data_IF_422083402470
#
_entry.id   IF_422083402470
#
_cell.length_a   1.000
_cell.length_b   1.000
_cell.length_c   1.000
_cell.angle_alpha   90.00
_cell.angle_beta   90.00
_cell.angle_gamma   90.00
#
_symmetry.space_group_name_H-M   'P 1'
#
loop_
_entity.id
_entity.type
_entity.pdbx_description
1 polymer ?
#
# COMPACT_ATOMS: atom_id res chain seq x y z
N UNK A 1 8.24 49.27 -18.70
CA UNK A 1 7.59 47.43 -18.82
C UNK A 1 8.15 46.58 -18.49
N UNK A 2 7.32 46.05 -17.13
CA UNK A 2 7.86 45.10 -16.83
C UNK A 2 8.92 45.77 -15.41
N UNK A 3 8.74 46.70 -14.72
CA UNK A 3 8.82 47.18 -13.68
C UNK A 3 8.53 46.55 -12.32
N UNK A 4 9.42 46.08 -11.61
CA UNK A 4 9.15 45.77 -10.42
C UNK A 4 9.27 46.30 -9.13
N UNK A 5 8.97 46.80 -8.08
CA UNK A 5 8.65 47.45 -7.26
C UNK A 5 8.05 46.50 -5.47
N UNK A 6 8.93 47.12 -4.59
CA UNK A 6 8.70 46.42 -3.29
C UNK A 6 7.99 47.10 -2.30
N UNK A 7 6.86 47.10 -2.26
CA UNK A 7 5.82 47.28 -1.31
C UNK A 7 6.51 47.40 0.41
N UNK A 8 6.97 48.13 1.11
CA UNK A 8 7.25 47.48 2.06
C UNK A 8 6.28 48.04 3.51
N UNK A 9 5.92 47.45 4.08
CA UNK A 9 4.99 46.69 5.51
C UNK A 9 5.64 47.60 6.23
N UNK A 10 5.32 47.17 7.83
CA UNK A 10 6.16 48.30 8.93
C UNK A 10 7.84 47.82 8.90
N UNK A 11 8.29 49.58 9.34
CA UNK A 11 9.54 49.62 9.31
C UNK A 11 10.05 48.68 10.53
N UNK A 12 11.31 47.64 10.23
CA UNK A 12 11.59 46.51 10.82
C UNK A 12 10.63 45.37 10.84
N UNK A 13 9.92 44.72 9.99
CA UNK A 13 9.47 43.93 9.33
C UNK A 13 9.28 43.56 7.96
N UNK A 14 10.21 42.46 7.69
CA UNK A 14 10.49 42.09 6.31
C UNK A 14 9.77 40.70 5.98
N UNK A 15 8.56 40.43 6.98
CA UNK A 15 7.71 39.31 6.42
C UNK A 15 6.06 39.83 6.21
N UNK A 16 6.39 41.48 5.83
CA UNK A 16 4.59 42.10 5.49
C UNK A 16 5.54 42.67 4.05
N UNK A 17 6.63 42.77 3.85
CA UNK A 17 6.70 43.16 2.18
C UNK A 17 6.53 42.17 1.45
N UNK A 18 5.76 42.85 -0.09
CA UNK A 18 5.52 42.27 -1.10
C UNK A 18 6.26 42.69 -2.39
N UNK A 19 6.18 42.04 -3.50
CA UNK A 19 6.28 42.92 -4.76
C UNK A 19 5.22 43.01 -5.77
N UNK A 20 5.26 44.06 -6.47
CA UNK A 20 4.56 44.35 -7.91
C UNK A 20 5.43 44.34 -8.90
N UNK A 21 4.56 43.94 -10.35
CA UNK A 21 4.74 44.24 -10.91
C UNK A 21 3.86 44.69 -11.95
N UNK A 22 4.34 45.93 -12.57
CA UNK A 22 3.67 46.43 -13.99
C UNK A 22 2.97 45.93 -14.96
N UNK A 23 1.91 45.47 -15.20
CA UNK A 23 1.38 45.19 -16.47
C UNK A 23 0.94 45.82 -17.45
N UNK A 24 1.25 46.05 -18.92
CA UNK A 24 0.69 47.38 -19.49
C UNK A 24 0.03 46.54 -20.28
N UNK A 25 -1.23 47.17 -20.30
CA UNK A 25 -1.70 46.55 -21.51
C UNK A 25 -1.85 47.48 -22.77
N UNK A 26 -2.26 48.76 -22.58
CA UNK A 26 -2.38 49.70 -24.02
C UNK A 26 -1.79 51.17 -23.16
N UNK A 27 -0.70 51.55 -24.28
CA UNK A 27 -0.46 52.75 -24.01
C UNK A 27 -0.09 53.88 -23.07
N UNK A 28 0.37 52.97 -22.14
CA UNK A 28 1.07 53.83 -20.65
C UNK A 28 -0.28 53.15 -19.71
N UNK A 29 -0.99 52.81 -19.96
CA UNK A 29 -1.92 52.19 -18.66
C UNK A 29 -2.01 50.91 -18.80
N UNK A 30 -2.24 50.50 -17.33
CA UNK A 30 -1.54 49.02 -16.82
C UNK A 30 -1.98 49.19 -15.55
N UNK A 31 -1.47 47.43 -15.11
CA UNK A 31 -2.20 47.20 -13.67
C UNK A 31 -1.01 46.11 -12.91
N UNK A 32 -1.03 46.98 -11.65
CA UNK A 32 0.13 46.28 -10.80
C UNK A 32 0.04 45.31 -10.31
N UNK A 33 0.35 44.23 -10.54
CA UNK A 33 0.39 42.44 -10.26
C UNK A 33 1.16 42.19 -9.30
N UNK A 34 0.89 41.37 -8.28
CA UNK A 34 1.18 40.59 -7.19
C UNK A 34 2.54 39.99 -7.90
N UNK A 35 3.73 39.66 -7.64
CA UNK A 35 4.75 39.10 -8.73
C UNK A 35 5.59 38.72 -6.95
N UNK A 36 7.11 38.07 -7.65
CA UNK A 36 7.76 37.33 -6.87
C UNK A 36 9.21 38.47 -7.17
N UNK A 37 10.07 38.34 -5.79
CA UNK A 37 11.24 39.23 -6.04
C UNK A 37 12.09 39.00 -7.31
N UNK A 38 12.60 39.64 -7.81
CA UNK A 38 13.81 39.65 -8.61
C UNK A 38 15.02 38.95 -7.75
N UNK A 39 15.53 37.99 -9.43
CA UNK A 39 17.14 37.34 -8.54
C UNK A 39 16.69 35.93 -7.58
N UNK A 40 15.09 35.63 -7.07
CA UNK A 40 15.26 34.39 -6.22
C UNK A 40 15.18 33.18 -7.33
N UNK A 41 15.04 32.12 -6.49
CA UNK A 41 14.83 31.00 -7.22
C UNK A 41 13.15 31.07 -7.28
N UNK A 42 13.03 31.19 -8.46
CA UNK A 42 11.07 30.50 -8.17
C UNK A 42 10.94 29.02 -8.78
N UNK A 43 11.59 27.96 -8.88
CA UNK A 43 11.12 26.73 -9.85
C UNK A 43 11.66 25.65 -8.99
N UNK A 44 10.87 24.92 -8.40
CA UNK A 44 11.54 23.44 -7.67
C UNK A 44 12.54 22.71 -9.34
N UNK A 45 13.40 21.77 -8.63
CA UNK A 45 14.02 20.73 -9.53
C UNK A 45 13.29 19.53 -9.76
N UNK A 46 12.59 19.82 -10.89
CA UNK A 46 11.87 18.05 -10.93
C UNK A 46 12.74 16.94 -11.02
N UNK A 47 13.74 16.58 -11.15
CA UNK A 47 14.75 16.35 -11.06
C UNK A 47 15.25 15.49 -9.71
N UNK A 48 14.77 15.87 -8.73
CA UNK A 48 15.51 15.90 -7.23
C UNK A 48 13.93 15.52 -6.79
N UNK A 49 12.86 15.23 -6.90
CA UNK A 49 11.56 15.17 -6.74
C UNK A 49 10.98 13.85 -7.15
N UNK A 50 9.82 13.64 -6.61
CA UNK A 50 8.76 12.44 -6.49
C UNK A 50 8.47 12.47 -8.09
N UNK A 51 8.65 11.62 -9.00
CA UNK A 51 8.33 11.35 -10.53
C UNK A 51 6.87 10.70 -10.36
N UNK A 52 5.95 10.41 -11.34
CA UNK A 52 4.53 9.85 -11.54
C UNK A 52 4.68 8.67 -12.42
N UNK A 53 4.03 7.61 -12.31
CA UNK A 53 3.45 6.74 -13.05
C UNK A 53 2.34 6.87 -13.55
N UNK A 54 2.01 7.41 -15.18
CA UNK A 54 0.87 7.72 -15.40
C UNK A 54 1.05 6.51 -16.73
N UNK A 55 -0.72 6.11 -16.52
CA UNK A 55 -1.18 4.96 -17.38
C UNK A 55 -1.49 6.02 -18.38
N UNK A 56 -1.08 5.57 -19.58
CA UNK A 56 -1.65 5.96 -20.68
C UNK A 56 -2.91 5.26 -21.59
N UNK A 57 -3.13 6.37 -22.46
CA UNK A 57 -4.53 5.76 -23.30
C UNK A 57 -4.22 4.40 -23.83
N UNK A 58 -3.03 3.72 -24.03
CA UNK A 58 -3.27 3.12 -24.69
C UNK A 58 -3.29 1.50 -24.02
N UNK A 59 -3.35 1.92 -22.97
CA UNK A 59 -2.84 0.62 -21.62
C UNK A 59 -1.39 1.00 -20.98
N UNK A 60 -0.41 1.30 -21.96
CA UNK A 60 0.72 1.55 -21.58
C UNK A 60 1.08 2.27 -20.10
N UNK A 61 2.35 2.42 -19.54
CA UNK A 61 2.39 2.92 -18.13
C UNK A 61 3.90 4.13 -18.86
N UNK A 62 3.98 5.03 -18.83
CA UNK A 62 4.89 6.06 -18.63
C UNK A 62 5.37 6.60 -17.21
N UNK A 63 7.01 6.21 -16.72
CA UNK A 63 6.94 6.73 -15.96
C UNK A 63 8.29 7.99 -16.23
N UNK A 64 7.76 9.06 -15.48
CA UNK A 64 8.08 10.62 -15.98
C UNK A 64 8.39 11.37 -14.84
N UNK A 65 9.69 12.49 -15.06
CA UNK A 65 9.26 13.68 -14.45
C UNK A 65 7.77 14.55 -14.34
N UNK A 66 7.82 15.47 -12.47
CA UNK A 66 6.72 16.11 -13.03
C UNK A 66 7.27 17.65 -13.62
N UNK A 67 7.61 18.20 -14.93
CA UNK A 67 8.54 19.11 -15.91
C UNK A 67 7.37 19.81 -16.91
N UNK A 68 6.45 19.46 -17.21
CA UNK A 68 5.54 19.90 -18.06
C UNK A 68 5.85 19.52 -19.35
N UNK A 69 6.83 18.26 -19.46
CA UNK A 69 6.85 17.93 -21.14
C UNK A 69 5.63 17.39 -22.00
N UNK A 70 5.71 17.50 -22.93
CA UNK A 70 4.39 16.89 -23.47
C UNK A 70 4.88 15.81 -24.44
N UNK A 71 4.16 14.84 -24.41
CA UNK A 71 4.48 13.12 -25.43
C UNK A 71 2.77 12.92 -25.96
N UNK A 72 3.00 12.13 -26.82
CA UNK A 72 2.12 11.92 -27.80
C UNK A 72 1.78 10.06 -27.20
N UNK A 73 0.67 10.00 -27.49
CA UNK A 73 -0.11 8.50 -27.28
C UNK A 73 -1.25 8.26 -28.52
N UNK A 74 -0.94 7.42 -29.11
CA UNK A 74 -1.69 7.35 -30.52
C UNK A 74 -2.03 8.51 -31.49
N UNK A 75 -0.93 9.38 -31.51
CA UNK A 75 -1.30 10.93 -32.10
C UNK A 75 -2.01 12.08 -31.56
N UNK A 76 -2.20 11.69 -30.52
CA UNK A 76 -3.21 12.65 -29.27
C UNK A 76 -1.86 13.19 -28.49
N UNK A 77 -1.43 14.50 -28.05
CA UNK A 77 -0.81 15.09 -27.19
C UNK A 77 -1.08 14.83 -26.03
N UNK A 78 -0.68 14.83 -25.05
CA UNK A 78 -0.52 14.70 -23.47
C UNK A 78 0.47 15.64 -22.86
N UNK A 79 0.34 16.61 -21.54
CA UNK A 79 1.49 16.87 -21.42
C UNK A 79 1.30 16.54 -19.98
N UNK A 80 2.96 16.53 -19.21
CA UNK A 80 2.63 15.50 -17.63
C UNK A 80 2.30 16.87 -16.96
N UNK A 81 2.02 16.46 -16.01
CA UNK A 81 1.84 17.35 -14.41
C UNK A 81 3.24 18.60 -14.60
N UNK A 82 3.54 19.50 -13.57
CA UNK A 82 4.17 20.16 -13.09
C UNK A 82 4.40 20.80 -11.70
N UNK A 83 5.84 20.55 -11.18
CA UNK A 83 5.92 21.27 -10.13
C UNK A 83 5.16 22.95 -10.05
N UNK A 84 4.84 23.50 -9.26
CA UNK A 84 4.06 24.37 -8.58
C UNK A 84 5.58 25.69 -8.88
N UNK A 85 5.27 26.53 -9.22
CA UNK A 85 6.45 28.06 -9.11
C UNK A 85 6.37 28.76 -8.06
N UNK A 86 6.79 29.28 -7.59
CA UNK A 86 7.15 30.61 -6.94
C UNK A 86 6.06 31.83 -7.91
N UNK A 87 4.61 32.47 -7.19
CA UNK A 87 4.93 33.34 -8.14
C UNK A 87 4.48 34.65 -7.33
N UNK A 88 4.71 34.81 -5.98
CA UNK A 88 4.18 35.95 -5.05
C UNK A 88 5.91 35.83 -3.78
N UNK A 89 5.71 37.12 -3.05
CA UNK A 89 6.75 36.82 -2.47
C UNK A 89 8.18 37.18 -2.79
N UNK A 90 8.52 36.95 -1.67
CA UNK A 90 10.23 36.63 -1.47
C UNK A 90 10.65 34.95 -0.50
N UNK A 91 11.78 34.93 -0.06
CA UNK A 91 11.77 34.25 0.55
C UNK A 91 11.77 34.15 2.05
N UNK A 92 11.27 35.20 3.01
CA UNK A 92 10.66 35.38 4.22
C UNK A 92 9.11 35.23 3.93
N UNK A 93 8.38 35.93 3.09
CA UNK A 93 6.57 36.05 2.64
C UNK A 93 6.35 34.41 1.81
N UNK A 94 7.08 33.73 1.40
CA UNK A 94 7.18 32.82 0.44
C UNK A 94 7.79 31.73 0.74
N UNK A 95 8.15 30.97 1.89
CA UNK A 95 9.73 30.46 1.67
C UNK A 95 9.72 29.02 0.91
N UNK A 96 10.95 28.56 0.43
CA UNK A 96 11.25 27.39 0.22
C UNK A 96 10.48 26.25 0.70
N UNK A 97 9.92 25.01 0.35
CA UNK A 97 9.54 23.89 1.20
C UNK A 97 10.36 23.34 1.75
N UNK A 98 9.99 22.84 3.06
CA UNK A 98 11.08 22.23 4.00
C UNK A 98 11.70 20.99 3.51
N UNK A 99 10.84 20.14 2.45
CA UNK A 99 11.57 19.03 2.07
C UNK A 99 12.52 18.92 1.12
N UNK A 100 13.21 20.52 0.77
CA UNK A 100 14.03 20.92 -0.49
C UNK A 100 15.37 20.90 -0.02
N UNK A 101 15.92 20.09 -0.54
CA UNK A 101 17.72 19.29 0.03
C UNK A 101 17.72 18.13 0.78
N UNK A 102 16.54 17.76 1.57
CA UNK A 102 16.47 16.50 2.88
C UNK A 102 15.83 15.46 1.85
N UNK A 103 15.53 14.37 2.66
CA UNK A 103 14.68 13.00 1.92
C UNK A 103 13.29 13.10 2.60
N UNK A 104 12.62 12.65 1.16
CA UNK A 104 11.21 12.09 1.44
C UNK A 104 10.91 11.27 1.98
N UNK A 105 10.49 11.00 3.67
CA UNK A 105 10.22 9.57 4.44
C UNK A 105 9.27 8.41 3.52
N UNK A 106 8.12 9.80 3.23
CA UNK A 106 6.84 9.58 2.74
C UNK A 106 5.70 10.07 2.18
N UNK A 107 5.24 9.45 1.46
CA UNK A 107 4.15 10.20 0.48
C UNK A 107 2.81 9.49 1.04
N UNK A 108 1.74 10.65 1.27
CA UNK A 108 0.56 10.40 1.64
C UNK A 108 -0.69 11.08 0.73
N UNK A 109 -1.65 11.23 0.46
CA UNK A 109 -3.13 11.91 -0.01
C UNK A 109 -3.62 12.33 0.93
N UNK A 110 -3.99 13.54 1.94
CA UNK A 110 -5.01 13.76 2.58
C UNK A 110 -5.82 14.91 2.38
N UNK A 111 -7.32 15.26 2.65
CA UNK A 111 -8.18 16.20 2.46
C UNK A 111 -7.64 17.02 1.40
N UNK A 112 -7.72 16.57 0.00
CA UNK A 112 -7.58 17.18 -1.21
C UNK A 112 -6.28 17.75 -1.69
N UNK A 113 -4.98 17.16 -0.69
CA UNK A 113 -3.77 17.88 -0.95
C UNK A 113 -3.19 16.77 -0.74
N UNK A 114 -1.76 16.45 -1.60
CA UNK A 114 -0.60 15.99 -1.85
C UNK A 114 0.47 15.87 -0.40
N UNK A 115 1.14 15.37 0.16
CA UNK A 115 1.83 15.61 1.25
C UNK A 115 3.27 14.75 1.56
N UNK A 116 3.86 15.56 1.56
CA UNK A 116 5.56 14.84 1.89
C UNK A 116 5.62 14.51 3.41
N UNK A 117 6.16 13.79 4.14
CA UNK A 117 7.21 13.75 5.46
C UNK A 117 8.52 14.08 4.71
N UNK A 118 8.95 15.23 5.68
CA UNK A 118 10.35 15.14 5.46
C UNK A 118 11.50 15.26 7.15
N UNK A 119 12.10 14.59 7.72
CA UNK A 119 12.84 14.62 8.84
C UNK A 119 11.46 14.73 10.04
N UNK A 120 11.49 16.10 10.46
CA UNK A 120 10.29 16.88 11.65
C UNK A 120 9.22 16.89 11.29
N UNK A 121 9.06 17.22 9.44
CA UNK A 121 7.96 18.27 9.00
C UNK A 121 7.11 17.58 8.38
N UNK A 122 5.88 17.94 8.31
CA UNK A 122 4.80 17.62 7.24
C UNK A 122 4.57 18.04 6.62
N UNK A 123 4.66 18.33 5.02
CA UNK A 123 4.58 19.21 4.18
C UNK A 123 3.25 19.10 2.83
N UNK A 124 2.22 19.95 3.22
CA UNK A 124 1.21 19.70 1.79
C UNK A 124 1.20 20.36 1.02
N UNK A 125 0.26 20.08 -0.27
CA UNK A 125 0.32 20.87 -1.66
C UNK A 125 -0.81 21.88 -1.08
N UNK A 126 -0.78 23.15 -2.43
CA UNK A 126 -2.36 24.04 -1.70
C UNK A 126 -3.49 22.78 -2.05
N UNK A 127 -4.43 23.45 -1.79
CA UNK A 127 -5.97 22.57 -1.78
C UNK A 127 -6.42 22.25 -3.23
N UNK A 128 -6.64 21.16 -3.89
CA UNK A 128 -6.96 21.02 -4.89
C UNK A 128 -5.83 20.80 -6.15
N UNK A 129 -4.56 21.46 -5.87
CA UNK A 129 -3.29 21.89 -6.91
C UNK A 129 -1.96 20.80 -6.26
N UNK A 130 -2.13 19.58 -6.40
CA UNK A 130 -1.45 18.68 -5.83
C UNK A 130 -0.06 18.84 -6.36
N UNK A 131 0.44 19.37 -7.29
CA UNK A 131 2.16 19.74 -7.69
C UNK A 131 2.33 21.11 -7.13
N UNK A 132 1.70 22.24 -6.20
CA UNK A 132 1.52 23.38 -5.93
C UNK A 132 2.28 23.47 -4.13
N UNK A 133 3.63 23.79 -3.83
CA UNK A 133 4.04 24.20 -2.26
C UNK A 133 4.29 25.69 -2.34
N UNK A 134 3.85 26.52 -2.98
CA UNK A 134 4.04 27.91 -2.99
C UNK A 134 2.55 28.62 -2.60
N UNK A 135 2.35 29.76 -2.19
CA UNK A 135 0.95 30.20 -1.45
C UNK A 135 1.20 31.32 -2.84
N UNK A 136 -0.30 31.00 -3.50
CA UNK A 136 -1.07 32.34 -3.92
C UNK A 136 -0.89 33.97 -4.24
N UNK A 137 -0.72 34.07 -3.18
CA UNK A 137 -0.49 35.52 -2.70
C UNK A 137 -0.06 35.47 -1.04
N UNK A 138 1.02 36.83 -0.90
CA UNK A 138 1.68 37.16 0.42
C UNK A 138 0.63 38.02 0.82
N UNK A 139 -0.01 38.62 0.18
CA UNK A 139 -1.03 39.53 1.18
C UNK A 139 -1.75 39.39 2.17
N UNK A 140 -2.40 38.36 1.95
CA UNK A 140 -3.37 37.63 2.83
C UNK A 140 -3.11 35.55 2.96
N UNK A 141 -3.11 35.30 3.71
CA UNK A 141 -3.37 33.88 4.16
C UNK A 141 -4.84 33.16 3.29
N UNK A 142 -4.81 32.56 2.92
CA UNK A 142 -5.91 31.68 2.34
C UNK A 142 -5.70 30.15 2.35
N UNK A 143 -7.27 29.68 2.77
CA UNK A 143 -7.75 28.39 2.88
C UNK A 143 -6.81 27.10 2.37
N UNK A 144 -6.71 27.81 0.89
CA UNK A 144 -6.16 26.54 0.04
C UNK A 144 -4.59 26.62 -0.05
N UNK A 145 -3.97 27.48 0.77
CA UNK A 145 -2.75 27.72 0.88
C UNK A 145 -1.76 26.89 1.13
N UNK A 146 -0.57 26.23 0.93
CA UNK A 146 -0.02 24.97 1.53
C UNK A 146 0.42 24.65 2.58
N UNK A 147 0.55 23.58 3.30
CA UNK A 147 0.92 23.22 4.59
C UNK A 147 2.27 23.05 4.87
N UNK A 148 2.83 23.77 5.89
CA UNK A 148 4.53 23.17 6.37
C UNK A 148 4.85 23.34 7.81
N UNK A 149 4.54 22.18 8.47
CA UNK A 149 4.67 22.56 10.03
C UNK A 149 5.17 21.50 10.51
N UNK A 150 5.84 21.78 11.41
CA UNK A 150 6.89 20.71 12.32
C UNK A 150 6.26 20.09 13.67
N UNK A 151 6.80 18.46 13.67
CA UNK A 151 6.34 18.00 15.25
C UNK A 151 6.78 18.44 16.01
N UNK A 152 6.87 18.95 17.11
CA UNK A 152 7.01 19.51 18.47
C UNK A 152 7.57 18.46 19.36
N UNK A 153 8.30 17.79 19.70
CA UNK A 153 8.32 17.08 20.84
C UNK A 153 9.72 17.07 21.78
N UNK A 154 9.90 17.10 22.52
CA UNK A 154 10.81 16.95 23.87
C UNK A 154 11.72 15.70 23.21
N UNK A 155 11.48 14.48 22.45
CA UNK A 155 12.61 13.52 21.43
C UNK A 155 12.87 14.02 19.96
N UNK A 156 13.62 13.55 19.54
CA UNK A 156 13.82 13.81 18.00
C UNK A 156 12.92 12.79 17.55
N UNK A 157 11.72 13.39 16.94
CA UNK A 157 10.44 12.79 16.10
C UNK A 157 10.64 12.86 14.99
N UNK A 158 11.94 12.06 13.65
CA UNK A 158 11.68 11.88 12.24
C UNK A 158 10.20 10.90 11.61
N UNK A 159 9.69 11.57 11.08
CA UNK A 159 8.10 11.12 10.67
C UNK A 159 8.65 10.28 9.48
N UNK A 160 8.13 9.15 9.73
CA UNK A 160 8.32 7.74 8.90
C UNK A 160 7.33 7.83 7.40
N UNK A 161 6.25 7.62 8.19
CA UNK A 161 4.54 7.35 7.74
C UNK A 161 3.40 7.29 7.78
N UNK A 162 2.68 8.24 7.28
CA UNK A 162 1.28 8.92 7.13
C UNK A 162 0.29 8.09 6.62
N UNK A 163 -0.73 7.71 7.51
CA UNK A 163 -2.20 7.29 7.30
C UNK A 163 -2.61 8.21 7.49
N UNK A 164 -3.87 8.21 6.44
CA UNK A 164 -5.39 9.13 7.55
C UNK A 164 -6.34 7.62 7.82
N UNK A 165 -6.71 8.44 9.29
CA UNK A 165 -7.27 7.57 10.24
C UNK A 165 -8.07 8.80 10.84
N UNK A 166 -9.22 8.17 11.22
CA UNK A 166 -10.93 8.89 11.62
C UNK A 166 -10.46 10.46 10.89
N UNK A 167 -10.64 10.71 9.67
CA UNK A 167 -10.64 12.31 9.29
C UNK A 167 -9.22 12.55 9.52
N UNK A 168 -8.20 12.43 10.04
CA UNK A 168 -7.32 13.00 10.75
C UNK A 168 -6.05 12.25 10.08
N UNK A 169 -5.04 12.60 10.02
CA UNK A 169 -3.73 12.04 9.83
C UNK A 169 -2.69 11.86 10.77
N UNK A 170 -2.74 10.11 10.91
CA UNK A 170 -1.97 9.90 11.95
C UNK A 170 -0.59 9.08 11.46
N UNK A 171 0.50 9.94 12.24
CA UNK A 171 1.88 10.16 11.69
C UNK A 171 2.79 9.46 12.60
N UNK A 172 3.48 8.55 12.16
CA UNK A 172 4.60 7.62 12.77
C UNK A 172 5.99 7.68 13.05
N UNK A 173 6.38 8.00 13.67
CA UNK A 173 8.08 8.31 14.28
C UNK A 173 8.39 6.59 14.36
N UNK A 174 9.82 6.80 15.13
CA UNK A 174 10.20 5.18 15.59
C UNK A 174 9.61 5.18 16.75
N UNK A 175 9.08 5.91 18.20
CA UNK A 175 9.03 5.73 19.13
C UNK A 175 7.58 6.65 19.50
N UNK A 176 7.00 7.22 18.52
CA UNK A 176 5.84 7.89 19.02
C UNK A 176 4.93 7.89 17.55
N UNK A 177 3.67 8.02 18.25
CA UNK A 177 2.64 8.48 16.92
C UNK A 177 1.75 10.06 17.48
N UNK A 178 1.95 10.15 15.82
CA UNK A 178 0.95 11.92 16.35
C UNK A 178 -0.21 11.82 15.52
N UNK A 179 -1.03 12.67 15.75
CA UNK A 179 -2.17 12.98 15.08
C UNK A 179 -2.23 14.49 14.98
N UNK A 180 -2.13 14.86 13.32
CA UNK A 180 -2.22 16.00 12.77
C UNK A 180 -3.62 16.33 12.72
N UNK A 181 -4.59 16.94 13.39
CA UNK A 181 -5.64 17.46 13.00
C UNK A 181 -5.80 18.70 12.72
N UNK A 182 -7.40 19.12 12.13
CA UNK A 182 -8.01 20.97 12.19
C UNK A 182 -9.06 20.96 12.39
N UNK A 183 -9.59 22.23 11.74
CA UNK A 183 -11.14 22.31 11.59
C UNK A 183 -11.78 21.78 10.73
N UNK A 184 -13.28 22.14 9.94
CA UNK A 184 -13.84 21.11 9.21
C UNK A 184 -12.56 21.45 8.03
N UNK A 185 -12.17 22.22 7.30
CA UNK A 185 -11.27 22.99 6.31
C UNK A 185 -9.87 23.07 7.02
N UNK A 186 -8.88 22.17 6.74
CA UNK A 186 -7.92 21.91 6.95
C UNK A 186 -6.65 23.42 6.66
N UNK A 187 -6.10 23.69 7.35
CA UNK A 187 -5.33 24.98 6.75
C UNK A 187 -4.21 25.58 7.18
N UNK A 188 -3.59 26.48 6.87
CA UNK A 188 -2.08 26.79 7.88
C UNK A 188 -2.36 27.53 9.11
N UNK A 189 -3.16 27.68 9.06
CA UNK A 189 -3.80 28.62 10.29
C UNK A 189 -4.20 27.77 11.41
N UNK A 190 -5.10 26.67 10.95
CA UNK A 190 -5.55 25.53 12.18
C UNK A 190 -5.00 24.21 12.58
N UNK A 191 -3.91 24.29 11.34
CA UNK A 191 -3.27 22.89 11.26
C UNK A 191 -2.46 22.54 13.07
N UNK A 192 -2.47 21.26 13.47
CA UNK A 192 -1.65 21.43 14.62
C UNK A 192 -1.48 19.60 14.80
N UNK A 193 -0.25 19.38 15.44
CA UNK A 193 0.22 18.42 15.38
C UNK A 193 0.58 17.88 16.73
N UNK A 194 -0.18 16.96 17.09
CA UNK A 194 -0.19 16.49 19.06
C UNK A 194 0.29 15.05 18.96
N UNK A 195 -0.03 14.23 19.97
CA UNK A 195 1.15 13.38 20.34
C UNK A 195 -0.05 12.03 20.65
N UNK A 196 0.37 11.14 19.68
CA UNK A 196 -1.34 10.28 20.36
C UNK A 196 -0.79 9.08 21.17
N UNK A 197 0.25 8.72 20.42
CA UNK A 197 0.72 7.43 21.89
C UNK A 197 2.58 7.32 21.75
N UNK A 198 2.73 6.78 22.70
CA UNK A 198 4.08 6.27 22.57
C UNK A 198 4.65 5.32 22.89
N UNK A 199 4.28 4.57 21.10
CA UNK A 199 4.97 3.24 20.98
C UNK A 199 5.93 3.34 19.86
N UNK A 200 6.82 2.16 20.37
CA UNK A 200 7.78 2.07 19.18
C UNK A 200 7.14 0.91 17.82
N UNK A 201 7.86 1.84 17.12
CA UNK A 201 7.55 1.15 15.27
C UNK A 201 8.39 1.32 14.77
N UNK A 202 8.19 -0.09 13.78
CA UNK A 202 9.25 -0.18 12.71
C UNK A 202 9.51 0.65 11.93
N UNK A 203 10.62 1.34 10.80
CA UNK A 203 11.03 2.35 10.51
C UNK A 203 10.71 1.67 8.65
N UNK A 204 11.07 0.51 8.22
CA UNK A 204 10.53 0.69 7.32
C UNK A 204 9.15 -0.15 6.47
N UNK A 205 8.44 -0.76 7.51
CA UNK A 205 7.18 -0.95 7.32
C UNK A 205 6.26 -0.05 7.31
N UNK A 206 5.38 0.23 6.25
CA UNK A 206 4.18 1.37 6.28
C UNK A 206 3.28 0.67 6.86
N UNK A 207 2.42 1.70 8.36
CA UNK A 207 1.77 0.79 8.70
C UNK A 207 0.11 1.15 7.43
N UNK A 208 -0.16 -0.02 8.13
CA UNK A 208 -2.16 -0.29 7.13
C UNK A 208 -3.66 -0.20 7.85
N UNK A 209 -4.12 0.56 7.31
CA UNK A 209 -5.32 1.01 7.50
C UNK A 209 -6.18 -0.62 7.03
N UNK A 210 -6.95 -0.41 8.08
CA UNK A 210 -8.02 -1.86 7.97
C UNK A 210 -9.20 -1.47 8.52
N UNK A 211 -10.54 -0.84 8.00
CA UNK A 211 -11.98 -0.26 8.50
C UNK A 211 -11.04 0.74 9.72
N UNK A 212 -11.79 0.75 11.01
CA UNK A 212 -11.78 1.73 11.84
C UNK A 212 -9.99 1.79 13.05
N UNK A 213 -9.36 0.98 12.29
CA UNK A 213 -8.35 0.33 13.08
C UNK A 213 -7.17 0.72 12.08
N UNK A 214 -6.34 0.76 12.74
CA UNK A 214 -4.52 0.93 11.61
C UNK A 214 -3.04 -0.22 12.42
N UNK A 215 -2.90 -1.10 11.48
CA UNK A 215 -2.33 -1.89 12.20
C UNK A 215 -0.87 -1.27 11.63
N UNK A 216 0.15 -1.79 12.67
CA UNK A 216 1.94 -1.51 12.24
C UNK A 216 2.73 -2.18 13.41
N UNK A 217 3.54 -2.52 12.87
CA UNK A 217 5.03 -3.73 13.25
C UNK A 217 6.17 -2.88 14.11
N UNK A 218 6.13 -3.42 15.23
CA UNK A 218 7.57 -2.88 15.76
C UNK A 218 8.35 -4.23 16.17
N UNK A 219 9.68 -3.83 16.33
CA UNK A 219 10.64 -4.77 16.70
C UNK A 219 10.68 -5.53 18.15
N UNK A 220 10.67 -6.86 17.83
CA UNK A 220 10.71 -7.64 19.43
C UNK A 220 11.62 -8.79 19.36
N UNK A 221 12.71 -7.53 19.68
CA UNK A 221 13.75 -8.99 19.48
C UNK A 221 14.60 -9.80 18.10
N UNK A 222 14.57 -10.94 18.33
CA UNK A 222 14.98 -11.62 16.75
C UNK A 222 13.44 -11.70 15.90
N UNK A 223 12.40 -11.34 16.20
CA UNK A 223 10.88 -11.62 15.84
C UNK A 223 10.63 -9.78 15.62
N UNK A 224 9.49 -10.08 15.08
CA UNK A 224 8.52 -8.58 14.93
C UNK A 224 7.24 -8.91 15.26
N UNK A 225 6.84 -7.72 16.39
CA UNK A 225 5.47 -7.76 16.83
C UNK A 225 4.40 -7.00 16.10
N UNK A 226 3.26 -7.04 16.00
CA UNK A 226 2.42 -6.31 15.44
C UNK A 226 1.31 -5.53 16.96
N UNK A 227 0.92 -4.11 16.77
CA UNK A 227 0.00 -3.73 17.18
C UNK A 227 -1.49 -3.38 16.50
N UNK A 228 -2.22 -3.22 16.65
CA UNK A 228 -3.40 -2.94 16.32
C UNK A 228 -3.83 -1.30 17.03
N UNK A 229 -3.93 -0.05 16.37
CA UNK A 229 -4.00 0.96 16.98
C UNK A 229 -5.49 1.46 16.24
N UNK A 230 -6.50 1.76 17.45
CA UNK A 230 -7.70 2.28 17.66
C UNK A 230 -8.33 3.06 18.58
N UNK A 231 -9.29 3.91 18.59
CA UNK A 231 -9.98 5.07 19.33
C UNK A 231 -11.11 3.55 20.49
N UNK A 232 -10.90 3.65 21.46
CA UNK A 232 -11.50 2.96 22.69
C UNK A 232 -13.04 3.82 22.53
N UNK A 233 -13.66 3.22 22.24
CA UNK A 233 -15.27 3.49 22.18
C UNK A 233 -16.18 3.95 23.84
N UNK A 234 -15.59 3.55 24.73
CA UNK A 234 -15.92 3.62 25.91
C UNK A 234 -15.20 5.35 26.80
N UNK A 235 -13.97 5.43 26.16
CA UNK A 235 -13.20 6.24 27.05
C UNK A 235 -12.68 7.27 25.91
N UNK A 236 -12.93 7.48 24.62
CA UNK A 236 -12.31 7.98 23.31
C UNK A 236 -10.53 8.16 23.37
N UNK A 237 -10.24 7.16 23.97
CA UNK A 237 -8.72 7.03 24.37
C UNK A 237 -7.84 6.71 23.13
N UNK A 238 -7.12 7.07 22.14
CA UNK A 238 -6.25 6.23 21.73
C UNK A 238 -5.13 4.79 22.20
N UNK A 239 -5.44 3.81 21.87
CA UNK A 239 -4.55 2.71 22.17
C UNK A 239 -4.02 1.90 21.27
N UNK A 240 -3.26 1.17 21.39
CA UNK A 240 -2.55 0.25 20.20
C UNK A 240 -1.79 -1.11 21.14
N UNK A 241 -2.82 -2.15 20.87
CA UNK A 241 -3.14 -3.31 21.47
C UNK A 241 -1.54 -4.37 21.01
N UNK A 242 -1.02 -5.09 21.21
CA UNK A 242 -0.15 -6.02 20.73
C UNK A 242 -0.98 -7.38 20.50
N UNK A 243 -1.11 -7.45 19.28
CA UNK A 243 -2.14 -8.85 18.54
C UNK A 243 -1.06 -9.74 17.86
N UNK A 244 0.11 -10.01 18.52
CA UNK A 244 1.11 -11.03 18.85
C UNK A 244 2.09 -11.73 20.10
N UNK A 245 0.56 -10.66 20.81
CA UNK A 245 1.42 -11.28 22.10
C UNK A 245 1.00 -12.35 22.87
N UNK A 246 0.66 -13.31 22.03
CA UNK A 246 0.46 -14.97 22.27
C UNK A 246 1.06 -16.04 21.07
N UNK A 247 1.73 -15.29 20.13
CA UNK A 247 2.21 -15.58 19.32
C UNK A 247 4.02 -14.90 19.29
N UNK A 248 4.63 -14.75 20.34
CA UNK A 248 5.49 -13.57 20.25
C UNK A 248 7.04 -13.88 19.29
N UNK A 249 7.13 -14.84 19.16
CA UNK A 249 8.04 -15.83 17.95
C UNK A 249 7.52 -16.20 16.61
N UNK A 250 6.52 -15.57 16.10
CA UNK A 250 5.86 -16.23 15.22
C UNK A 250 6.33 -15.08 13.38
N UNK A 251 6.42 -13.82 13.78
CA UNK A 251 6.53 -13.17 12.24
C UNK A 251 8.05 -13.08 12.70
N UNK A 252 9.02 -13.35 11.45
CA UNK A 252 10.66 -13.20 11.72
C UNK A 252 10.75 -11.45 11.23
N UNK A 253 11.97 -10.95 12.13
CA UNK A 253 12.47 -9.78 11.70
C UNK A 253 12.38 -9.35 10.32
N UNK A 254 12.32 -8.21 9.50
CA UNK A 254 12.74 -7.48 8.31
C UNK A 254 11.15 -7.58 7.83
N UNK A 255 10.23 -7.38 8.49
CA UNK A 255 8.63 -7.29 7.64
C UNK A 255 8.90 -5.66 6.76
N UNK A 256 8.22 -5.93 5.74
CA UNK A 256 8.36 -4.80 4.71
C UNK A 256 7.09 -4.73 3.84
N UNK A 257 6.27 -5.35 4.45
CA UNK A 257 5.00 -4.94 3.49
C UNK A 257 3.79 -5.53 4.41
N UNK A 258 2.79 -4.69 4.69
CA UNK A 258 1.01 -5.17 5.00
C UNK A 258 0.71 -4.98 4.23
N UNK A 259 -0.92 -5.76 4.09
CA UNK A 259 -2.04 -5.54 3.24
C UNK A 259 -2.91 -5.85 3.92
N UNK A 260 -4.14 -5.76 3.57
CA UNK A 260 -5.45 -5.63 4.14
C UNK A 260 -6.67 -6.05 3.06
N UNK A 261 -7.37 -6.88 3.32
CA UNK A 261 -8.56 -6.89 2.98
C UNK A 261 -9.83 -6.80 4.34
N UNK A 262 -10.20 -5.47 4.01
CA UNK A 262 -11.01 -5.07 5.07
C UNK A 262 -12.53 -5.76 5.43
N UNK A 263 -13.38 -6.17 4.09
CA UNK A 263 -13.98 -6.96 4.27
C UNK A 263 -14.36 -8.31 4.81
N UNK A 264 -13.10 -9.21 4.71
CA UNK A 264 -13.09 -10.44 4.85
C UNK A 264 -12.21 -10.19 6.58
N UNK A 265 -11.49 -9.06 7.08
CA UNK A 265 -10.64 -9.44 7.69
C UNK A 265 -9.41 -9.96 8.35
N UNK A 266 -8.92 -9.43 7.05
CA UNK A 266 -7.46 -10.57 6.64
C UNK A 266 -6.58 -9.30 6.44
N UNK A 267 -5.10 -10.02 7.08
CA UNK A 267 -3.96 -8.91 7.17
C UNK A 267 -3.14 -10.00 6.34
N UNK A 268 -2.45 -9.56 5.46
CA UNK A 268 -0.89 -10.59 4.61
C UNK A 268 0.36 -9.23 4.46
N UNK A 269 1.14 -10.74 5.48
CA UNK A 269 2.39 -9.84 5.38
C UNK A 269 3.60 -10.37 4.92
N UNK A 270 4.66 -9.78 4.79
CA UNK A 270 6.24 -10.29 4.18
C UNK A 270 6.75 -10.12 4.91
N UNK A 271 8.13 -10.53 5.16
CA UNK A 271 9.41 -10.51 5.63
C UNK A 271 10.36 -11.12 4.26
N UNK A 272 11.56 -10.35 4.39
CA UNK A 272 12.59 -10.58 3.51
C UNK A 272 13.47 -11.44 4.33
N UNK A 273 13.35 -11.71 5.71
CA UNK A 273 13.83 -13.11 6.59
C UNK A 273 13.35 -14.40 6.06
N UNK A 274 12.34 -14.38 5.15
CA UNK A 274 11.42 -15.60 4.62
C UNK A 274 10.76 -14.89 3.35
N UNK A 275 11.58 -14.92 2.45
CA UNK A 275 10.84 -14.61 1.33
C UNK A 275 9.80 -15.47 0.65
N UNK A 276 9.64 -16.40 0.95
CA UNK A 276 8.89 -17.88 0.43
C UNK A 276 7.60 -18.26 1.59
N UNK A 277 7.32 -16.81 2.22
CA UNK A 277 6.31 -17.12 3.35
C UNK A 277 5.33 -15.63 3.29
N UNK A 278 4.08 -16.02 3.44
CA UNK A 278 3.10 -15.00 3.74
C UNK A 278 2.06 -15.33 4.94
N UNK A 279 2.62 -14.50 5.96
CA UNK A 279 2.21 -14.68 7.45
C UNK A 279 0.78 -14.00 7.08
N UNK A 280 -0.71 -14.66 8.37
CA UNK A 280 -1.46 -14.11 7.79
C UNK A 280 -1.92 -13.62 9.01
N UNK A 281 -3.03 -12.72 9.26
CA UNK A 281 -3.94 -12.62 10.49
C UNK A 281 -5.11 -12.41 10.08
N UNK A 282 -6.33 -13.15 10.81
CA UNK A 282 -7.32 -13.09 10.37
C UNK A 282 -8.15 -13.01 11.47
N UNK A 283 -9.26 -12.32 12.14
CA UNK A 283 -9.73 -11.54 12.89
C UNK A 283 -11.63 -12.10 12.86
N UNK A 284 -12.43 -11.95 13.98
CA UNK A 284 -13.34 -12.23 13.51
C UNK A 284 -14.35 -11.00 14.52
N UNK A 285 -14.81 -9.83 14.45
CA UNK A 285 -15.99 -9.07 15.20
C UNK A 285 -16.88 -9.33 15.23
N UNK A 286 -17.63 -9.55 16.45
CA UNK A 286 -19.04 -9.11 16.16
C UNK A 286 -19.57 -8.27 17.32
N UNK A 287 -20.65 -7.47 16.92
CA UNK A 287 -21.13 -6.41 17.92
C UNK A 287 -20.02 -5.91 19.04
N UNK A 288 -18.58 -5.01 18.85
CA UNK A 288 -18.46 -4.68 19.15
C UNK A 288 -16.73 -5.17 19.63
N UNK A 289 -17.10 -6.83 19.61
CA UNK A 289 -16.03 -7.63 20.39
C UNK A 289 -15.52 -8.42 19.61
N UNK A 290 -14.11 -8.80 19.26
CA UNK A 290 -13.46 -9.43 18.96
C UNK A 290 -13.30 -10.96 19.59
N UNK A 291 -14.20 -11.94 18.84
CA UNK A 291 -14.27 -13.10 19.12
C UNK A 291 -13.48 -14.00 18.31
N UNK A 292 -12.97 -13.93 17.38
CA UNK A 292 -11.52 -15.01 17.28
C UNK A 292 -10.61 -14.03 16.41
N UNK A 293 -8.91 -14.11 16.74
CA UNK A 293 -8.29 -13.57 16.17
C UNK A 293 -7.24 -15.40 16.66
N UNK A 294 -6.49 -14.90 14.74
CA UNK A 294 -5.93 -16.31 14.53
C UNK A 294 -4.83 -15.74 13.44
N UNK A 295 -3.25 -16.44 14.08
CA UNK A 295 -2.02 -16.00 12.78
C UNK A 295 -2.14 -17.91 12.29
N UNK A 296 -1.72 -17.79 10.72
CA UNK A 296 -1.49 -18.70 10.09
C UNK A 296 -0.51 -18.48 9.29
N UNK A 297 0.59 -19.05 8.67
CA UNK A 297 1.50 -18.97 7.31
C UNK A 297 1.12 -19.78 6.22
N UNK A 298 1.68 -19.05 5.12
CA UNK A 298 1.53 -19.84 3.80
C UNK A 298 2.70 -19.72 3.02
N UNK A 299 3.47 -21.37 3.46
CA UNK A 299 4.68 -21.44 2.53
C UNK A 299 5.04 -22.38 1.23
N UNK A 300 5.36 -21.07 0.99
CA UNK A 300 5.32 -21.40 -0.65
C UNK A 300 6.45 -22.74 -0.79
N UNK A 301 7.22 -23.38 -0.10
CA UNK A 301 8.37 -24.27 0.13
C UNK A 301 9.79 -23.65 0.12
N UNK A 302 10.57 -23.82 -0.92
CA UNK A 302 12.15 -23.56 -0.76
C UNK A 302 12.32 -21.91 -1.38
N UNK A 303 13.32 -21.65 -0.42
CA UNK A 303 13.62 -20.07 -0.85
C UNK A 303 14.48 -19.90 -1.60
N UNK A 304 14.63 -20.90 -2.58
CA UNK A 304 15.90 -20.72 -3.80
C UNK A 304 15.17 -21.04 -5.29
N UNK A 305 13.85 -21.23 -4.65
CA UNK A 305 13.05 -21.53 -6.07
C UNK A 305 11.55 -20.94 -6.31
N UNK A 306 11.12 -19.86 -4.77
CA UNK A 306 9.96 -19.32 -4.51
C UNK A 306 10.33 -17.96 -3.71
N UNK A 307 10.25 -16.98 -4.21
CA UNK A 307 10.46 -15.71 -3.81
C UNK A 307 9.08 -14.59 -3.62
N UNK A 308 8.62 -14.26 -2.56
CA UNK A 308 7.49 -13.51 -3.08
C UNK A 308 8.05 -11.82 -2.56
N UNK A 309 7.90 -11.30 -3.48
CA UNK A 309 8.46 -10.14 -4.34
C UNK A 309 7.55 -8.78 -3.62
N UNK A 310 6.68 -8.91 -3.90
CA UNK A 310 5.23 -8.19 -3.68
C UNK A 310 3.79 -8.38 -3.44
N UNK A 311 3.15 -7.96 -2.67
CA UNK A 311 1.83 -8.57 -2.41
C UNK A 311 0.72 -7.26 -2.26
N UNK A 312 -0.37 -7.08 -2.75
CA UNK A 312 -1.65 -6.36 -2.44
C UNK A 312 -2.86 -6.85 -2.31
N UNK A 313 -3.77 -6.53 -1.84
CA UNK A 313 -5.41 -6.48 -1.96
C UNK A 313 -5.78 -5.86 -2.95
N UNK A 314 -6.62 -6.56 -3.53
CA UNK A 314 -7.62 -5.66 -4.45
C UNK A 314 -9.29 -6.36 -4.21
N UNK A 315 -10.25 -5.48 -3.29
CA UNK A 315 -11.07 -6.06 -2.79
C UNK A 315 -10.65 -7.82 -2.21
N UNK A 316 -11.50 -8.72 -2.50
CA UNK A 316 -10.89 -9.81 -1.56
C UNK A 316 -10.09 -10.95 -2.37
N UNK A 317 -9.27 -10.25 -3.30
CA UNK A 317 -8.85 -10.77 -4.04
C UNK A 317 -6.36 -10.67 -3.97
N UNK A 318 -6.13 -11.24 -3.09
CA UNK A 318 -4.43 -11.13 -3.00
C UNK A 318 -3.92 -11.47 -3.81
N UNK A 319 -3.14 -10.38 -4.62
CA UNK A 319 -2.45 -10.52 -5.96
C UNK A 319 -1.18 -10.98 -5.10
N UNK A 320 -0.19 -11.59 -5.95
CA UNK A 320 0.70 -11.98 -5.79
C UNK A 320 1.92 -11.73 -6.53
N UNK A 321 2.95 -11.11 -6.46
CA UNK A 321 4.04 -11.39 -7.43
C UNK A 321 5.22 -12.18 -6.88
N UNK A 322 5.35 -13.34 -7.40
CA UNK A 322 6.07 -14.15 -7.26
C UNK A 322 7.12 -14.51 -8.14
N UNK A 323 8.38 -14.50 -7.72
CA UNK A 323 9.55 -14.84 -8.49
C UNK A 323 9.75 -16.41 -8.36
N UNK A 324 9.64 -17.76 -9.03
CA UNK A 324 9.85 -18.67 -9.20
C UNK A 324 11.26 -19.20 -9.84
N UNK A 325 11.54 -20.68 -10.17
CA UNK A 325 12.95 -21.01 -11.12
C UNK A 325 12.99 -20.38 -12.28
N UNK A 326 11.81 -20.44 -12.63
CA UNK A 326 11.21 -20.44 -14.47
C UNK A 326 10.87 -18.75 -14.78
N UNK A 327 10.43 -18.01 -13.92
CA UNK A 327 9.81 -16.44 -14.33
C UNK A 327 8.67 -15.68 -13.27
N UNK A 328 8.78 -14.62 -13.22
CA UNK A 328 7.97 -14.39 -12.03
C UNK A 328 6.73 -14.00 -12.74
N UNK A 329 6.01 -14.52 -11.93
CA UNK A 329 4.46 -14.80 -11.68
C UNK A 329 3.34 -13.84 -11.50
N UNK A 330 2.43 -13.55 -11.78
CA UNK A 330 1.33 -12.63 -10.98
C UNK A 330 0.36 -13.98 -10.59
N UNK A 331 -0.03 -14.14 -9.64
CA UNK A 331 -0.75 -14.75 -9.10
C UNK A 331 -1.57 -14.49 -8.07
N UNK A 332 -2.86 -14.99 -8.01
CA UNK A 332 -3.86 -14.58 -7.48
C UNK A 332 -4.98 -15.66 -6.54
N UNK A 333 -5.11 -14.96 -5.25
CA UNK A 333 -5.70 -16.08 -4.39
C UNK A 333 -7.27 -15.12 -3.70
N UNK A 334 -8.25 -15.60 -4.32
CA UNK A 334 -9.57 -15.48 -3.59
C UNK A 334 -9.92 -15.57 -2.07
N UNK A 335 -9.63 -14.86 -1.42
CA UNK A 335 -10.22 -15.02 0.02
C UNK A 335 -11.50 -15.39 0.59
N UNK A 336 -12.43 -15.11 -0.45
CA UNK A 336 -13.65 -15.15 0.06
C UNK A 336 -14.43 -16.21 0.64
N UNK A 337 -15.21 -16.27 1.83
CA UNK A 337 -15.37 -17.57 2.35
C UNK A 337 -16.87 -18.11 1.70
N UNK A 338 -17.11 -17.19 0.49
CA UNK A 338 -18.27 -17.63 -0.18
C UNK A 338 -18.02 -17.83 -1.63
N UNK A 339 -16.86 -18.30 -1.88
CA UNK A 339 -15.76 -18.75 -3.41
C UNK A 339 -16.73 -20.08 -3.15
N UNK A 340 -16.83 -20.60 -4.76
CA UNK A 340 -17.20 -21.21 -5.08
C UNK A 340 -16.55 -21.97 -6.84
N UNK A 341 -16.45 -23.23 -6.70
CA UNK A 341 -15.60 -23.30 -7.70
C UNK A 341 -16.29 -23.85 -8.67
N UNK A 342 -16.34 -22.95 -9.97
CA UNK A 342 -16.93 -23.49 -11.47
C UNK A 342 -17.47 -24.60 -11.99
N UNK A 343 -18.58 -25.75 -11.33
CA UNK A 343 -18.43 -26.75 -11.99
C UNK A 343 -18.14 -27.46 -11.41
N UNK A 344 -18.19 -27.31 -9.92
CA UNK A 344 -17.68 -28.18 -8.69
C UNK A 344 -18.67 -28.18 -7.67
N UNK A 345 -19.17 -29.38 -6.90
CA UNK A 345 -19.90 -29.40 -5.98
C UNK A 345 -19.13 -29.18 -4.51
N UNK A 346 -17.92 -29.09 -4.42
CA UNK A 346 -17.16 -28.77 -3.13
C UNK A 346 -15.65 -27.55 -3.51
N UNK A 347 -15.37 -27.39 -3.01
CA UNK A 347 -13.99 -26.41 -2.76
C UNK A 347 -12.96 -27.38 -3.67
N UNK A 348 -11.96 -27.44 -4.32
CA UNK A 348 -11.01 -28.01 -5.00
C UNK A 348 -9.44 -27.34 -4.51
N UNK A 349 -9.14 -27.73 -3.28
CA UNK A 349 -8.03 -27.23 -2.56
C UNK A 349 -6.35 -27.57 -3.33
N UNK A 350 -6.10 -26.92 -4.40
CA UNK A 350 -4.62 -26.72 -5.25
C UNK A 350 -4.23 -25.50 -5.30
N UNK A 351 -2.67 -25.59 -5.38
CA UNK A 351 -2.01 -24.22 -5.65
C UNK A 351 -1.72 -24.47 -7.12
N UNK A 352 -1.81 -22.76 -7.64
CA UNK A 352 -1.47 -23.16 -8.99
C UNK A 352 -2.64 -23.53 -9.83
N UNK A 353 -3.61 -23.38 -9.43
CA UNK A 353 -4.97 -24.07 -9.90
C UNK A 353 -5.54 -23.86 -11.45
N UNK A 354 -5.37 -24.59 -12.65
CA UNK A 354 -6.00 -24.52 -13.37
C UNK A 354 -7.16 -25.17 -14.25
N UNK A 355 -7.82 -24.72 -14.99
CA UNK A 355 -8.98 -26.13 -15.55
C UNK A 355 -8.78 -26.26 -16.78
N UNK A 356 -9.10 -27.33 -17.42
CA UNK A 356 -8.89 -27.85 -18.57
C UNK A 356 -8.97 -27.05 -19.86
N UNK A 357 -9.65 -25.92 -19.67
CA UNK A 357 -9.27 -24.50 -21.01
C UNK A 357 -8.59 -23.61 -21.11
N UNK A 358 -7.75 -24.00 -19.51
CA UNK A 358 -5.91 -22.80 -19.95
C UNK A 358 -4.73 -24.03 -19.64
N UNK A 359 -5.25 -25.33 -20.16
CA UNK A 359 -4.27 -25.82 -20.26
C UNK A 359 -4.50 -26.96 -21.79
N UNK A 360 -3.01 -27.64 -22.32
CA UNK A 360 -3.45 -27.68 -23.29
C UNK A 360 -3.79 -29.40 -23.45
N UNK A 361 -4.28 -30.05 -23.69
CA UNK A 361 -4.52 -31.91 -24.20
C UNK A 361 -4.15 -32.33 -25.04
N UNK A 362 -3.60 -33.33 -25.43
CA UNK A 362 -3.15 -33.91 -26.49
C UNK A 362 -3.04 -35.38 -26.25
N UNK A 363 -3.83 -36.55 -27.22
CA UNK A 363 -4.57 -37.97 -26.85
C UNK A 363 -3.60 -38.72 -27.79
N UNK A 364 -2.89 -39.71 -27.58
CA UNK A 364 -2.13 -40.29 -28.56
C UNK A 364 -2.83 -41.42 -28.52
N UNK A 365 -3.80 -42.30 -29.40
CA UNK A 365 -4.66 -43.39 -29.52
C UNK A 365 -3.70 -44.50 -29.32
N UNK A 366 -2.13 -44.66 -29.76
CA UNK A 366 -0.97 -45.30 -29.96
C UNK A 366 -0.69 -46.08 -28.75
N UNK A 367 -0.32 -45.22 -27.58
CA UNK A 367 -0.10 -45.59 -26.39
C UNK A 367 -1.19 -45.47 -25.46
N UNK A 368 -2.21 -44.76 -25.69
CA UNK A 368 -3.38 -44.75 -25.16
C UNK A 368 -3.14 -43.54 -23.72
N UNK A 369 -2.54 -42.20 -24.19
CA UNK A 369 -2.07 -41.36 -23.22
C UNK A 369 -2.62 -40.13 -23.38
N UNK A 370 -2.63 -39.38 -22.59
CA UNK A 370 -2.89 -37.92 -22.54
C UNK A 370 -2.26 -37.12 -22.18
N UNK A 371 -1.75 -36.39 -22.84
CA UNK A 371 -0.63 -35.34 -22.20
C UNK A 371 -1.16 -34.20 -22.23
N UNK A 372 -1.35 -33.44 -20.56
CA UNK A 372 -1.64 -32.49 -20.27
C UNK A 372 -0.23 -31.39 -20.26
N UNK A 373 -0.27 -30.27 -21.13
CA UNK A 373 0.54 -29.26 -20.93
C UNK A 373 0.34 -28.14 -20.38
N UNK A 374 0.60 -27.83 -19.38
CA UNK A 374 0.99 -26.98 -18.10
C UNK A 374 1.55 -25.45 -19.12
N UNK A 375 1.20 -23.99 -18.42
CA UNK A 375 1.55 -22.86 -19.20
C UNK A 375 3.25 -22.57 -18.06
N UNK A 376 3.18 -23.27 -17.29
CA UNK A 376 4.66 -23.51 -16.47
C UNK A 376 5.07 -24.62 -16.43
N UNK A 377 6.46 -24.30 -15.22
CA UNK A 377 7.28 -25.41 -15.24
C UNK A 377 6.62 -26.14 -13.35
N UNK A 378 6.48 -27.75 -13.17
CA UNK A 378 5.88 -28.09 -12.24
C UNK A 378 7.22 -28.13 -11.27
N UNK A 379 6.83 -27.49 -9.91
CA UNK A 379 7.88 -27.50 -8.81
C UNK A 379 7.44 -28.45 -8.01
N UNK A 380 6.20 -28.61 -7.94
CA UNK A 380 5.73 -29.86 -6.65
C UNK A 380 4.43 -31.08 -7.28
N UNK A 381 4.31 -31.88 -6.19
CA UNK A 381 3.15 -32.87 -7.17
C UNK A 381 2.19 -32.56 -7.83
N UNK A 382 1.84 -32.54 -8.73
CA UNK A 382 0.44 -32.36 -9.01
C UNK A 382 -0.46 -33.42 -9.13
N UNK A 383 -2.09 -32.82 -8.65
CA UNK A 383 -3.11 -33.46 -8.85
C UNK A 383 -3.85 -33.09 -9.86
N UNK A 384 -4.37 -33.78 -10.49
CA UNK A 384 -5.94 -33.90 -11.66
C UNK A 384 -6.96 -34.43 -11.17
N UNK A 385 -8.16 -33.51 -10.93
CA UNK A 385 -9.23 -33.63 -10.19
C UNK A 385 -10.46 -33.29 -11.18
N UNK A 386 -11.38 -34.23 -11.50
CA UNK A 386 -12.77 -34.02 -12.35
C UNK A 386 -13.18 -33.25 -11.58
N UNK A 387 -13.93 -32.06 -12.51
CA UNK A 387 -14.92 -31.31 -12.09
C UNK A 387 -16.81 -31.26 -12.53
N UNK A 388 -17.46 -31.28 -12.32
CA UNK A 388 -19.10 -31.19 -12.88
C UNK A 388 -19.01 -30.67 -14.59
N UNK A 389 -19.85 -31.29 -15.63
CA UNK A 389 -19.88 -31.12 -16.69
C UNK A 389 -19.22 -32.00 -18.26
N UNK A 390 -18.24 -32.75 -17.55
CA UNK A 390 -17.89 -33.40 -18.54
C UNK A 390 -18.57 -35.07 -18.05
N UNK A 391 -17.87 -35.91 -19.10
CA UNK A 391 -18.36 -37.66 -18.72
C UNK A 391 -17.69 -38.13 -17.40
N UNK A 392 -16.57 -37.50 -16.90
CA UNK A 392 -15.82 -38.28 -15.52
C UNK A 392 -16.60 -37.49 -14.48
N UNK A 393 -16.40 -38.47 -13.29
CA UNK A 393 -16.85 -37.92 -11.95
C UNK A 393 -16.77 -36.55 -11.36
N UNK A 394 -17.24 -35.96 -10.93
CA UNK A 394 -16.35 -34.60 -10.30
C UNK A 394 -16.10 -35.06 -8.39
N UNK A 395 -14.79 -34.47 -8.50
CA UNK A 395 -14.19 -34.62 -7.39
C UNK A 395 -13.41 -36.18 -7.17
N UNK A 396 -13.63 -36.54 -8.42
CA UNK A 396 -12.82 -37.99 -8.54
C UNK A 396 -11.03 -37.50 -8.88
N UNK A 397 -10.21 -38.13 -8.13
CA UNK A 397 -8.62 -37.77 -8.64
C UNK A 397 -8.01 -38.63 -10.12
N UNK A 398 -7.58 -38.01 -11.41
CA UNK A 398 -7.75 -38.69 -12.14
C UNK A 398 -5.85 -39.24 -12.01
N UNK A 399 -5.62 -40.18 -11.91
CA UNK A 399 -4.30 -40.73 -11.57
C UNK A 399 -3.42 -40.17 -12.76
N UNK A 400 -2.26 -39.67 -12.31
CA UNK A 400 -1.01 -39.14 -13.40
C UNK A 400 -0.37 -40.23 -13.08
N UNK A 401 0.41 -40.63 -14.49
CA UNK A 401 1.20 -41.47 -14.91
C UNK A 401 3.18 -41.11 -14.90
N UNK A 402 3.60 -39.78 -15.46
CA UNK A 402 4.51 -39.11 -15.32
C UNK A 402 3.85 -37.69 -15.12
N UNK A 403 5.32 -36.89 -14.13
CA UNK A 403 5.05 -35.50 -13.86
C UNK A 403 6.43 -35.16 -14.21
N UNK A 404 6.58 -34.04 -15.57
CA UNK A 404 7.83 -33.50 -15.46
C UNK A 404 8.17 -32.26 -16.56
N UNK A 405 8.88 -31.23 -16.25
CA UNK A 405 9.03 -30.42 -16.69
C UNK A 405 7.67 -29.32 -16.95
N UNK A 406 7.01 -28.94 -18.14
CA UNK A 406 5.75 -28.46 -18.10
C UNK A 406 4.62 -29.79 -18.61
N UNK A 407 4.75 -31.13 -18.15
CA UNK A 407 3.71 -32.27 -18.56
C UNK A 407 3.63 -32.90 -17.95
N UNK A 408 2.34 -33.22 -17.84
CA UNK A 408 1.70 -34.76 -17.05
C UNK A 408 1.22 -35.36 -18.14
N UNK A 409 1.37 -36.74 -17.61
CA UNK A 409 0.95 -37.57 -18.73
C UNK A 409 -0.30 -38.83 -17.57
N UNK A 410 -1.32 -39.01 -18.50
CA UNK A 410 -2.28 -39.82 -17.85
C UNK A 410 -2.91 -41.09 -18.62
N UNK A 411 -3.43 -42.13 -18.29
CA UNK A 411 -3.85 -43.08 -19.27
C UNK A 411 -5.07 -42.72 -19.72
N UNK A 412 -5.61 -43.47 -20.97
CA UNK A 412 -7.04 -42.87 -21.75
C UNK A 412 -7.20 -41.30 -22.37
N UNK A 413 -8.24 -41.58 -22.71
CA UNK A 413 -8.23 -39.77 -23.77
C UNK A 413 -9.44 -39.28 -22.41
N UNK A 414 -8.75 -38.28 -22.07
CA UNK A 414 -9.71 -37.44 -21.21
C UNK A 414 -9.76 -36.28 -22.09
N UNK A 415 -9.71 -36.17 -22.90
CA UNK A 415 -9.65 -34.46 -23.78
C UNK A 415 -11.17 -33.68 -23.74
N UNK A 416 -12.51 -34.98 -23.35
CA UNK A 416 -13.27 -34.21 -23.28
C UNK A 416 -13.90 -34.78 -21.72
N UNK A 417 -13.18 -34.73 -20.60
CA UNK A 417 -13.20 -34.66 -19.11
C UNK A 417 -12.93 -32.83 -18.53
N UNK A 418 -13.63 -33.08 -17.80
CA UNK A 418 -13.91 -31.33 -17.43
C UNK A 418 -12.70 -31.66 -15.81
N UNK A 419 -11.67 -30.99 -15.54
CA UNK A 419 -11.14 -31.53 -14.49
C UNK A 419 -9.85 -29.95 -14.14
N UNK A 420 -9.87 -29.89 -12.79
CA UNK A 420 -9.17 -28.75 -12.27
C UNK A 420 -7.22 -29.88 -11.81
N UNK A 421 -6.36 -29.19 -12.58
CA UNK A 421 -4.65 -29.27 -12.27
C UNK A 421 -4.37 -28.05 -11.39
N UNK A 422 -3.62 -28.93 -10.73
CA UNK A 422 -2.98 -28.17 -9.90
C UNK A 422 -1.85 -28.65 -9.15
N UNK A 423 -0.77 -28.00 -8.21
CA UNK A 423 -0.23 -28.57 -6.93
C UNK A 423 -0.78 -28.82 -5.73
N UNK A 424 -0.25 -29.69 -5.17
CA UNK A 424 -0.74 -30.16 -4.07
C UNK A 424 0.12 -29.91 -3.04
N UNK A 425 -0.73 -29.34 -1.83
CA UNK A 425 -0.17 -28.66 -0.54
C UNK A 425 -0.42 -29.42 0.32
N UNK A 426 0.09 -29.22 1.61
CA UNK A 426 0.00 -29.93 2.91
C UNK A 426 -0.85 -28.54 3.78
N UNK A 427 -1.90 -29.00 4.43
CA UNK A 427 -2.39 -28.52 5.67
C UNK A 427 -2.32 -28.75 7.03
N UNK A 428 -1.27 -28.11 7.78
CA UNK A 428 -1.09 -28.55 9.12
C UNK A 428 -1.86 -27.39 10.60
N UNK A 429 -2.34 -28.00 10.87
CA UNK A 429 -2.67 -27.66 12.11
C UNK A 429 -2.63 -27.73 13.41
N UNK A 430 -1.83 -27.07 14.23
CA UNK A 430 -1.75 -27.19 15.26
C UNK A 430 -2.50 -26.96 16.78
N UNK A 431 -3.19 -28.16 17.52
CA UNK A 431 -3.93 -27.41 18.36
C UNK A 431 -3.43 -26.76 19.30
N UNK A 432 -3.53 -25.71 20.34
CA UNK A 432 -3.27 -24.80 21.31
C UNK A 432 -3.25 -26.08 22.47
N UNK A 433 -2.29 -26.21 23.08
CA UNK A 433 -2.66 -26.72 24.42
C UNK A 433 -3.90 -26.67 25.26
N UNK A 434 -4.53 -28.09 25.44
CA UNK A 434 -5.64 -28.15 26.29
C UNK A 434 -5.78 -28.49 27.82
N UNK A 435 -6.37 -27.32 28.41
CA UNK A 435 -6.37 -28.06 30.17
C UNK A 435 -7.71 -28.03 30.36
N UNK A 436 -7.83 -29.54 30.44
CA UNK A 436 -9.12 -30.05 30.65
C UNK A 436 -9.56 -29.41 32.61
N UNK A 437 -10.25 -29.29 33.23
CA UNK A 437 -10.45 -29.12 34.29
C UNK A 437 -11.42 -30.26 34.84
N UNK A 438 -10.46 -31.19 35.12
CA UNK A 438 -11.62 -31.56 35.59
C UNK A 438 -12.18 -31.98 37.04
N UNK A 439 -13.41 -32.30 37.16
CA UNK A 439 -14.45 -31.99 38.26
C UNK A 439 -13.86 -32.55 38.86
N UNK A 440 -13.49 -32.07 40.55
CA UNK A 440 -13.17 -32.75 41.65
C UNK A 440 -14.49 -33.11 42.16
N UNK A 441 -14.32 -34.28 42.72
CA UNK A 441 -15.66 -35.37 43.55
C UNK A 441 -16.16 -34.30 44.38
N UNK A 442 -15.81 -33.82 44.66
CA UNK A 442 -16.31 -32.60 45.36
C UNK A 442 -17.14 -31.60 45.37
N UNK A 443 -17.72 -31.20 44.04
CA UNK A 443 -18.52 -30.57 43.20
C UNK A 443 -18.32 -28.94 43.44
N UNK A 444 -16.79 -28.53 44.07
CA UNK A 444 -16.22 -27.40 44.40
C UNK A 444 -15.94 -27.02 42.80
#
# INVERSE_FOLDING_TARGET
NNMVVEVTGDAGNTFDNYYVKFEEFQDGDGVWKETVKPDIQVALDPTTLPHSLIRTADGNFRFTQLDGTTYQVGGTDFTTPKYGQRVAGDEDSAPTPSFIGRKLNDLFFHRNRLGFLSDENVIMSRAGEFFDFFPETVTQLLDTDPIDIASTHTKVSILRHAISFDEELLLFSDQTQFIMSGEATLTASNVAINVATEFEADRQTKPKGAGSNVFFTFPKGDFTGMREFFIASDTDTKQADDITANVPVFIPKNVFKITSATNENILAILSSDTPNCIYIYQYYVSSGKRLQSAWHKWDYGSTTTDNILNIDFIENTLIIVNERSDGVYLEKVDVSPARVDTGATYLTHLDRKLVETEVTTNYDSATNITTITLPYVINNTMKVVGRVGGTNKAGREILTNTQSGTSITVSGDITNFKFFVGEQYEFLFKFSQQFVQLADSNGA
#
